data_IF_873183909320
#
_entry.id   IF_873183909320
#
_cell.length_a   1.000
_cell.length_b   1.000
_cell.length_c   1.000
_cell.angle_alpha   90.00
_cell.angle_beta   90.00
_cell.angle_gamma   90.00
#
_symmetry.space_group_name_H-M   'P 1'
#
loop_
_entity.id
_entity.type
_entity.pdbx_description
1 polymer ?
#
# COMPACT_ATOMS: atom_id res chain seq x y z
N UNK A 1 4.42 -3.30 -32.79
CA UNK A 1 4.52 -3.52 -31.67
C UNK A 1 3.13 -4.48 -31.26
N UNK A 2 3.42 -5.50 -30.73
CA UNK A 2 2.54 -6.52 -30.11
C UNK A 2 1.89 -5.83 -29.13
N UNK A 3 0.49 -5.43 -29.15
CA UNK A 3 -0.15 -4.96 -27.62
C UNK A 3 -0.15 -5.56 -26.72
N UNK A 4 0.80 -6.29 -25.68
CA UNK A 4 0.36 -6.80 -24.10
C UNK A 4 -0.92 -6.67 -24.03
N UNK A 5 -1.89 -6.95 -23.69
CA UNK A 5 -3.13 -7.76 -23.07
C UNK A 5 -2.48 -7.86 -21.85
N UNK A 6 -2.38 -6.99 -20.48
CA UNK A 6 -2.61 -7.44 -19.46
C UNK A 6 -3.30 -8.00 -18.76
N UNK A 7 -3.41 -9.70 -18.16
CA UNK A 7 -4.29 -9.98 -17.69
C UNK A 7 -5.18 -9.25 -16.47
N UNK A 8 -6.25 -9.48 -16.01
CA UNK A 8 -6.32 -9.14 -15.03
C UNK A 8 -5.32 -9.37 -13.65
N UNK A 9 -5.00 -10.83 -13.56
CA UNK A 9 -3.91 -11.11 -12.30
C UNK A 9 -2.89 -10.36 -12.72
N UNK A 10 -2.68 -10.35 -13.49
CA UNK A 10 -1.35 -9.75 -13.85
C UNK A 10 -1.46 -8.02 -13.64
N UNK A 11 -2.48 -7.56 -13.47
CA UNK A 11 -2.74 -5.94 -13.42
C UNK A 11 -2.73 -5.92 -11.54
N UNK A 12 -3.31 -6.93 -11.26
CA UNK A 12 -3.59 -6.98 -9.53
C UNK A 12 -2.75 -7.27 -9.08
N UNK A 13 -1.17 -7.71 -9.27
CA UNK A 13 -0.22 -8.26 -9.56
C UNK A 13 0.78 -7.18 -9.05
N UNK A 14 0.68 -6.49 -10.01
CA UNK A 14 1.26 -4.84 -10.66
C UNK A 14 1.08 -3.95 -8.91
N UNK A 15 -0.60 -3.87 -8.61
CA UNK A 15 -0.96 -2.95 -7.72
C UNK A 15 -0.44 -3.76 -6.24
N UNK A 16 -0.17 -4.84 -6.23
CA UNK A 16 -0.26 -5.19 -4.53
C UNK A 16 0.83 -5.29 -4.65
N UNK A 17 2.09 -5.34 -5.58
CA UNK A 17 3.26 -4.79 -5.59
C UNK A 17 3.68 -3.39 -4.62
N UNK A 18 2.84 -2.66 -6.04
CA UNK A 18 3.41 -1.05 -5.33
C UNK A 18 2.62 -0.71 -3.94
N UNK A 19 1.74 -1.73 -3.37
CA UNK A 19 0.95 -1.29 -2.04
C UNK A 19 1.93 -1.82 -1.13
N UNK A 20 2.56 -3.14 -1.32
CA UNK A 20 3.58 -3.69 -0.62
C UNK A 20 4.81 -2.75 -0.26
N UNK A 21 5.25 -2.37 -1.19
CA UNK A 21 6.31 -0.93 -1.15
C UNK A 21 6.27 0.28 -0.73
N UNK A 22 4.57 0.72 -0.94
CA UNK A 22 3.67 1.56 0.00
C UNK A 22 4.39 1.44 1.41
N UNK A 23 3.59 0.13 1.99
CA UNK A 23 3.87 -0.27 3.15
C UNK A 23 5.45 0.12 3.94
N UNK A 24 6.32 -0.77 3.27
CA UNK A 24 7.79 -0.48 3.40
C UNK A 24 8.09 0.62 3.64
N UNK A 25 8.19 1.23 2.45
CA UNK A 25 8.15 3.50 3.16
C UNK A 25 7.28 3.32 4.12
N UNK A 26 5.93 3.21 4.68
CA UNK A 26 5.44 3.80 6.13
C UNK A 26 6.26 3.43 7.11
N UNK A 27 6.66 2.03 7.14
CA UNK A 27 7.54 1.56 8.02
C UNK A 27 8.78 2.17 8.06
N UNK A 28 9.68 2.41 7.50
CA UNK A 28 10.80 3.81 7.73
C UNK A 28 10.57 5.26 7.85
N UNK A 29 9.18 5.36 7.69
CA UNK A 29 8.68 7.06 7.96
C UNK A 29 7.86 6.69 9.69
N UNK A 30 7.65 5.46 9.97
CA UNK A 30 7.29 5.39 11.74
C UNK A 30 8.58 5.02 12.31
N UNK A 31 9.42 4.52 11.90
CA UNK A 31 11.00 4.04 13.02
C UNK A 31 11.76 5.85 12.59
N UNK A 32 11.62 6.25 11.38
CA UNK A 32 11.49 7.80 11.58
C UNK A 32 11.37 8.61 13.04
N UNK A 33 9.92 8.33 13.13
CA UNK A 33 8.88 9.47 13.99
C UNK A 33 8.68 8.65 15.59
N UNK A 34 8.89 7.56 15.52
CA UNK A 34 9.57 6.59 16.63
C UNK A 34 10.35 6.98 17.42
N UNK A 35 11.96 8.11 16.99
CA UNK A 35 12.53 8.56 17.91
C UNK A 35 12.19 9.40 18.82
N UNK A 36 12.23 9.88 20.01
CA UNK A 36 12.27 10.51 21.14
C UNK A 36 12.69 12.18 20.80
N UNK A 37 13.36 12.43 19.32
CA UNK A 37 13.85 13.70 19.23
C UNK A 37 12.77 14.74 18.64
N UNK A 38 11.64 14.33 18.26
CA UNK A 38 10.63 14.47 17.81
C UNK A 38 9.32 14.88 17.54
N UNK A 39 9.07 16.29 18.09
CA UNK A 39 7.81 16.84 18.87
C UNK A 39 6.54 16.48 18.03
N UNK A 40 6.47 16.07 17.11
CA UNK A 40 5.75 16.04 15.67
C UNK A 40 5.04 14.43 15.65
N UNK A 41 6.24 13.79 16.63
CA UNK A 41 6.13 12.21 16.57
C UNK A 41 4.44 11.82 16.44
N UNK A 42 3.68 12.06 17.60
CA UNK A 42 2.64 11.17 17.47
C UNK A 42 1.60 11.40 16.60
N UNK A 43 1.56 12.41 15.75
CA UNK A 43 0.43 12.30 14.88
C UNK A 43 1.10 12.09 13.77
N UNK A 44 2.04 11.62 13.37
CA UNK A 44 3.07 10.89 12.39
C UNK A 44 3.07 10.10 12.15
N UNK A 45 3.17 9.12 13.78
CA UNK A 45 2.93 7.82 13.76
C UNK A 45 1.77 7.40 13.52
N UNK A 46 1.00 8.10 14.00
CA UNK A 46 -0.89 7.71 13.35
C UNK A 46 -1.12 7.79 12.39
N UNK A 47 -0.30 9.23 11.32
CA UNK A 47 -0.73 9.14 9.96
C UNK A 47 -0.40 8.13 9.11
N UNK A 48 0.96 7.69 9.32
CA UNK A 48 1.79 6.91 8.92
C UNK A 48 1.20 5.46 9.22
N UNK A 49 0.64 5.26 10.28
CA UNK A 49 -0.30 3.79 10.63
C UNK A 49 -1.54 3.34 10.08
N UNK A 50 -2.19 4.68 9.69
CA UNK A 50 -3.62 4.85 9.19
C UNK A 50 -2.89 4.49 7.60
N UNK A 51 -2.07 4.86 6.97
CA UNK A 51 -1.68 4.75 5.24
C UNK A 51 -1.79 3.04 5.37
N UNK A 52 -0.75 2.27 6.35
CA UNK A 52 -0.06 1.26 6.07
C UNK A 52 -1.36 0.52 6.22
N UNK A 53 -2.43 0.70 6.96
CA UNK A 53 -3.74 -0.05 7.23
C UNK A 53 -4.38 0.11 6.35
N UNK A 54 -4.77 1.14 5.75
CA UNK A 54 -5.63 0.92 4.15
C UNK A 54 -4.81 0.35 3.23
N UNK A 55 -3.78 0.40 2.80
CA UNK A 55 -3.01 -0.34 2.00
C UNK A 55 -3.39 -2.18 2.51
N UNK A 56 -3.04 -2.32 3.40
CA UNK A 56 -3.32 -3.73 3.76
C UNK A 56 -4.46 -4.04 3.67
N UNK A 57 -5.88 -3.41 3.99
CA UNK A 57 -6.90 -3.73 3.70
C UNK A 57 -7.21 -3.73 1.78
N UNK A 58 -6.44 -2.98 1.27
CA UNK A 58 -6.41 -3.17 -0.25
C UNK A 58 -5.82 -3.83 -0.72
N UNK A 59 -4.78 -4.66 -0.18
CA UNK A 59 -4.37 -5.57 -0.62
C UNK A 59 -5.52 -7.07 -0.47
N UNK A 60 -5.79 -6.81 1.01
CA UNK A 60 -6.69 -8.34 0.80
C UNK A 60 -7.40 -7.80 -0.51
N UNK A 61 -8.57 -6.87 -0.35
CA UNK A 61 -9.75 -6.99 -1.16
C UNK A 61 -9.04 -6.92 -2.43
N UNK A 62 -7.97 -6.64 -3.08
CA UNK A 62 -7.51 -7.58 -4.25
C UNK A 62 -7.13 -8.68 -4.74
N UNK A 63 -7.25 -9.71 -3.38
CA UNK A 63 -6.82 -10.65 -3.32
C UNK A 63 -8.34 -11.53 -3.19
N UNK A 64 -9.22 -10.92 -2.39
CA UNK A 64 -10.05 -11.40 -2.12
C UNK A 64 -11.29 -11.41 -3.79
N UNK A 65 -10.94 -10.82 -4.45
CA UNK A 65 -11.83 -10.53 -5.95
C UNK A 65 -12.82 -9.30 -5.77
N UNK A 66 -13.09 -9.08 -4.36
CA UNK A 66 -13.68 -7.27 -4.18
C UNK A 66 -13.66 -5.92 -5.21
N UNK A 67 -12.27 -6.25 -5.61
CA UNK A 67 -12.04 -4.98 -6.80
C UNK A 67 -12.03 -5.35 -8.33
N UNK A 68 -12.43 -6.71 -8.43
CA UNK A 68 -12.29 -6.75 -10.20
C UNK A 68 -13.05 -6.19 -10.74
N UNK A 69 -14.35 -5.37 -9.82
CA UNK A 69 -15.02 -4.80 -11.24
C UNK A 69 -14.06 -2.85 -11.56
N UNK A 70 -13.32 -2.81 -10.82
CA UNK A 70 -12.57 -1.59 -11.14
C UNK A 70 -11.52 -1.92 -12.44
N UNK A 71 -11.53 -3.14 -12.79
CA UNK A 71 -10.31 -3.61 -13.80
C UNK A 71 -10.76 -3.77 -15.53
N UNK A 72 -12.44 -3.57 -15.18
CA UNK A 72 -13.09 -3.76 -16.86
C UNK A 72 -12.49 -2.66 -17.86
#
# INVERSE_FOLDING_TARGET
>A
MTERTVSLAEKKSIIIDFLQRCNHYSDKMLEKYQSPLTQEAPQKVHDWTIYKEFNEYAINELNSDDLDDWFK
#
